data_IF_769855885928
#
_entry.id   IF_769855885928
#
_cell.length_a   1.000
_cell.length_b   1.000
_cell.length_c   1.000
_cell.angle_alpha   90.00
_cell.angle_beta   90.00
_cell.angle_gamma   90.00
#
_symmetry.space_group_name_H-M   'P 1'
#
loop_
_entity.id
_entity.type
_entity.pdbx_description
1 polymer ?
#
# COMPACT_ATOMS: atom_id res chain seq x y z
N UNK A 1 3.55 26.06 2.87
CA UNK A 1 2.13 26.04 1.77
C UNK A 1 1.93 24.68 1.76
N UNK A 2 0.59 24.26 1.46
CA UNK A 2 0.05 23.37 1.00
C UNK A 2 -0.58 23.15 -0.79
N UNK A 3 0.51 22.89 -1.17
CA UNK A 3 0.10 22.69 -2.66
C UNK A 3 -0.94 21.80 -2.96
N UNK A 4 -2.60 22.01 -3.07
CA UNK A 4 -3.46 21.52 -3.36
C UNK A 4 -3.59 21.00 -4.61
N UNK A 5 -3.28 19.24 -5.10
CA UNK A 5 -3.45 18.93 -5.86
C UNK A 5 -4.75 17.94 -6.15
N UNK A 6 -5.48 18.42 -7.36
CA UNK A 6 -6.67 17.32 -7.42
C UNK A 6 -6.28 16.36 -8.04
N UNK A 7 -7.03 15.11 -7.63
CA UNK A 7 -6.77 13.63 -8.61
C UNK A 7 -7.77 13.08 -8.06
N UNK A 8 -8.10 13.25 -9.96
CA UNK A 8 -9.42 12.20 -10.69
C UNK A 8 -9.27 10.60 -10.44
N UNK A 9 -9.51 9.70 -9.85
CA UNK A 9 -8.96 8.77 -9.66
C UNK A 9 -10.56 7.65 -10.19
N UNK A 10 -10.87 6.56 -10.50
CA UNK A 10 -11.72 5.39 -10.97
C UNK A 10 -12.11 4.51 -10.06
N UNK A 11 -12.60 4.34 -9.40
CA UNK A 11 -12.64 2.94 -7.96
C UNK A 11 -14.28 2.40 -8.39
N UNK A 12 -14.44 1.32 -8.13
CA UNK A 12 -15.69 0.76 -7.87
C UNK A 12 -16.57 1.07 -7.05
N UNK A 13 -18.09 1.79 -7.09
CA UNK A 13 -18.54 2.58 -6.16
C UNK A 13 -18.84 1.26 -4.76
N UNK A 14 -18.66 0.25 -4.97
CA UNK A 14 -18.83 -0.75 -3.50
C UNK A 14 -17.92 -0.23 -2.93
N UNK A 15 -16.76 -0.27 -3.27
CA UNK A 15 -15.18 -0.42 -2.83
C UNK A 15 -15.26 0.96 -1.79
N UNK A 16 -15.18 2.13 -2.97
CA UNK A 16 -15.49 3.10 -2.21
C UNK A 16 -16.60 3.52 -1.01
N UNK A 17 -17.22 3.16 -0.97
CA UNK A 17 -18.43 2.90 -0.14
C UNK A 17 -17.96 2.96 1.33
N UNK A 18 -17.62 1.42 0.94
CA UNK A 18 -16.80 0.54 1.80
C UNK A 18 -16.07 1.21 2.48
N UNK A 19 -14.69 1.90 1.98
CA UNK A 19 -13.93 2.69 2.61
C UNK A 19 -14.42 3.67 2.81
N UNK A 20 -15.16 4.44 2.50
CA UNK A 20 -15.41 5.58 2.82
C UNK A 20 -15.81 5.15 4.28
N UNK A 21 -17.02 4.49 4.85
CA UNK A 21 -17.52 3.97 5.82
C UNK A 21 -16.01 3.22 7.31
N UNK A 22 -15.24 3.00 7.23
CA UNK A 22 -14.53 3.05 7.68
C UNK A 22 -13.33 3.68 7.79
N UNK A 23 -13.34 4.72 7.13
CA UNK A 23 -12.28 5.95 7.11
C UNK A 23 -12.73 6.78 8.03
N UNK A 24 -14.47 7.04 7.91
CA UNK A 24 -15.49 7.78 8.64
C UNK A 24 -15.39 7.05 9.94
N UNK A 25 -15.20 5.58 10.32
CA UNK A 25 -15.68 5.53 11.79
C UNK A 25 -14.58 5.59 12.45
N UNK A 26 -13.01 6.18 11.75
CA UNK A 26 -11.51 6.53 12.27
C UNK A 26 -11.93 7.76 12.66
N UNK A 27 -12.66 8.93 12.23
CA UNK A 27 -12.60 10.04 12.35
C UNK A 27 -11.71 10.74 11.40
N UNK A 28 -11.14 10.23 10.67
CA UNK A 28 -10.46 10.89 9.29
C UNK A 28 -10.99 11.58 8.35
N UNK A 29 -10.54 12.13 7.09
CA UNK A 29 -11.08 12.48 5.50
C UNK A 29 -10.62 11.43 5.10
N UNK A 30 -11.23 10.91 3.87
CA UNK A 30 -10.25 10.36 2.51
C UNK A 30 -8.63 11.23 2.49
N UNK A 31 -9.06 12.09 2.16
CA UNK A 31 -8.15 13.15 2.26
C UNK A 31 -6.80 12.71 2.75
N UNK A 32 -6.81 12.76 4.44
CA UNK A 32 -6.14 12.44 5.16
C UNK A 32 -5.70 11.12 5.35
N UNK A 33 -6.47 10.38 4.95
CA UNK A 33 -5.70 8.34 4.78
C UNK A 33 -4.98 8.64 3.75
N UNK A 34 -5.34 8.95 2.05
CA UNK A 34 -4.34 9.58 1.30
C UNK A 34 -2.83 9.62 1.75
N UNK A 35 -3.29 10.89 2.38
CA UNK A 35 -1.59 11.65 2.50
C UNK A 35 -1.34 10.65 3.75
N UNK A 36 -1.83 9.55 5.02
CA UNK A 36 -1.31 8.62 5.49
C UNK A 36 -0.63 7.66 5.03
N UNK A 37 -1.42 7.34 3.62
CA UNK A 37 -0.82 6.15 2.36
C UNK A 37 0.79 6.79 1.84
N UNK A 38 0.56 7.85 1.80
CA UNK A 38 2.08 8.25 1.02
C UNK A 38 3.10 8.54 1.97
N UNK A 39 2.67 9.12 3.24
CA UNK A 39 3.64 8.89 4.28
C UNK A 39 4.31 7.50 4.50
N UNK A 40 3.71 6.52 4.32
CA UNK A 40 3.72 5.07 4.80
C UNK A 40 5.18 4.73 3.26
N UNK A 41 4.39 5.32 2.05
CA UNK A 41 5.20 4.73 0.74
C UNK A 41 6.84 5.12 0.98
N UNK A 42 6.82 6.50 1.91
CA UNK A 42 8.01 7.48 1.54
C UNK A 42 8.75 6.76 2.62
N UNK A 43 8.07 6.75 3.65
CA UNK A 43 8.86 5.66 5.11
C UNK A 43 9.70 4.28 4.87
N UNK A 44 8.97 3.43 3.81
CA UNK A 44 9.37 2.35 3.53
C UNK A 44 9.79 2.07 2.60
N UNK A 45 9.91 3.42 1.17
CA UNK A 45 10.60 2.78 0.08
C UNK A 45 9.73 2.01 -0.61
N UNK A 46 8.38 1.78 -0.52
CA UNK A 46 7.53 0.74 -1.44
C UNK A 46 6.41 0.96 -0.57
N UNK A 47 5.33 -0.05 -1.43
CA UNK A 47 4.21 0.02 -0.59
C UNK A 47 4.10 -0.79 0.70
N UNK A 48 3.30 -0.11 1.78
CA UNK A 48 3.43 -0.42 2.66
C UNK A 48 2.45 -1.87 2.94
N UNK A 49 1.77 -2.56 2.10
CA UNK A 49 1.39 -4.07 2.24
C UNK A 49 2.32 -4.92 1.38
N UNK A 50 2.34 -6.20 1.60
CA UNK A 50 3.50 -7.69 1.24
C UNK A 50 2.03 -7.27 -0.12
N UNK A 51 2.59 -7.30 -1.56
CA UNK A 51 1.95 -7.58 -2.77
C UNK A 51 2.33 -9.02 -2.78
N UNK A 52 1.69 -9.99 -2.22
CA UNK A 52 1.98 -11.68 -2.81
C UNK A 52 0.37 -12.09 -3.92
N UNK A 53 1.19 -12.37 -4.91
CA UNK A 53 0.48 -13.36 -5.91
C UNK A 53 0.65 -14.87 -5.61
N UNK A 54 -0.49 -15.50 -5.33
CA UNK A 54 -0.97 -17.10 -5.52
C UNK A 54 -0.40 -17.21 -6.87
N UNK A 55 0.77 -17.69 -6.39
CA UNK A 55 1.03 -18.58 -8.04
C UNK A 55 0.42 -20.42 -7.66
N UNK A 56 -0.55 -20.57 -8.17
CA UNK A 56 -1.19 -21.71 -8.83
C UNK A 56 -0.70 -22.85 -9.40
N UNK A 57 0.93 -22.43 -9.70
CA UNK A 57 1.72 -23.25 -10.24
C UNK A 57 3.27 -23.87 -9.74
N UNK A 58 3.59 -22.84 -8.70
CA UNK A 58 4.44 -23.18 -7.64
C UNK A 58 5.97 -23.21 -8.25
N UNK A 59 6.06 -22.39 -9.38
CA UNK A 59 7.45 -21.91 -10.13
C UNK A 59 7.88 -20.22 -9.68
N UNK A 60 8.45 -20.01 -8.45
CA UNK A 60 9.11 -18.68 -8.21
C UNK A 60 10.16 -18.24 -9.00
N UNK A 61 9.44 -17.35 -10.14
CA UNK A 61 9.78 -16.24 -10.75
C UNK A 61 10.03 -14.88 -9.95
N UNK A 62 11.13 -14.45 -9.76
CA UNK A 62 11.20 -12.79 -8.94
C UNK A 62 10.78 -12.00 -9.81
N UNK A 63 10.06 -10.58 -9.96
CA UNK A 63 9.62 -10.00 -10.56
C UNK A 63 10.81 -9.15 -10.24
N UNK A 64 11.37 -8.43 -11.42
CA UNK A 64 12.55 -7.53 -11.39
C UNK A 64 11.80 -6.13 -10.58
N UNK A 65 12.06 -6.02 -9.31
CA UNK A 65 11.28 -4.32 -9.61
C UNK A 65 11.12 -3.92 -7.94
N UNK A 66 11.44 -4.96 -6.65
CA UNK A 66 11.24 -4.47 -5.60
C UNK A 66 12.03 -5.29 -4.69
N UNK A 67 13.76 -4.41 -4.86
CA UNK A 67 14.47 -4.77 -3.83
C UNK A 67 14.11 -4.18 -2.45
N UNK A 68 13.34 -5.16 -2.29
CA UNK A 68 13.84 -5.17 -0.24
C UNK A 68 14.93 -5.46 0.42
N UNK A 69 15.17 -4.26 1.33
CA UNK A 69 16.61 -4.69 2.06
C UNK A 69 16.88 -5.78 2.23
N UNK A 70 18.21 -6.79 1.75
CA UNK A 70 18.33 -7.84 1.78
C UNK A 70 18.94 -8.49 3.43
N UNK A 71 18.89 -7.20 4.51
CA UNK A 71 19.04 -7.34 6.00
C UNK A 71 18.31 -8.03 6.52
N UNK A 72 17.19 -8.69 5.86
CA UNK A 72 16.23 -9.30 7.21
C UNK A 72 16.30 -10.52 6.85
N UNK A 73 16.93 -11.21 5.77
CA UNK A 73 16.83 -12.58 5.46
C UNK A 73 17.99 -13.80 6.45
N UNK A 74 18.80 -12.56 7.34
CA UNK A 74 19.66 -13.38 8.31
C UNK A 74 19.19 -14.62 9.79
N UNK A 75 17.92 -14.20 9.48
CA UNK A 75 17.24 -14.48 10.83
C UNK A 75 16.63 -15.74 11.23
N UNK A 76 16.63 -16.61 10.13
CA UNK A 76 15.23 -17.88 10.50
C UNK A 76 16.23 -19.08 10.19
N UNK A 77 17.19 -18.98 10.48
CA UNK A 77 18.61 -20.06 10.66
C UNK A 77 19.33 -20.13 11.65
N UNK A 78 19.16 -19.95 12.73
CA UNK A 78 19.97 -20.33 14.00
C UNK A 78 18.27 -20.95 14.87
#
# INVERSE_FOLDING_TARGET
MSSTTTSHNRVDPNIKRDADQIIKDMGITISDAHELFYRQIIANQGLPFFVAYRQINGSWHHLPGWQANVNCIGAIFL
#
